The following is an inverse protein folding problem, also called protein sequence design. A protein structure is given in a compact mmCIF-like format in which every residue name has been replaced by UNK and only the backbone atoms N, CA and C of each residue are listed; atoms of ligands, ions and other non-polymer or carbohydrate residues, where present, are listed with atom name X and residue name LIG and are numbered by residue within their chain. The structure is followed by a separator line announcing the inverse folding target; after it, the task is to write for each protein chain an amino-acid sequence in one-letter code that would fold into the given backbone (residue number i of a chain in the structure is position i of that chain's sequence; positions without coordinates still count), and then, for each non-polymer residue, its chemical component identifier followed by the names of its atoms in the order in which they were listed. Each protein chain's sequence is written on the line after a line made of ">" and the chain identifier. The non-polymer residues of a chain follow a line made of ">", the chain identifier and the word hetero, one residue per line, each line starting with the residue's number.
data_IF_268980436313
#
_entry.id   IF_268980436313
#
_cell.length_a   1.000
_cell.length_b   1.000
_cell.length_c   1.000
_cell.angle_alpha   90.00
_cell.angle_beta   90.00
_cell.angle_gamma   90.00
#
_symmetry.space_group_name_H-M   'P 1'
#
loop_
_entity.id
_entity.type
_entity.pdbx_description
1 polymer ?
#
# COMPACT_ATOMS: atom_id res chain seq x y z
N UNK A 1 -2.05 -60.06 -19.84
CA UNK A 1 -2.50 -61.46 -18.49
C UNK A 1 -2.19 -60.10 -17.17
N UNK A 2 -3.57 -60.92 -16.62
CA UNK A 2 -3.28 -60.52 -14.87
C UNK A 2 -4.01 -59.49 -14.20
N UNK A 3 -5.02 -59.26 -14.17
CA UNK A 3 -5.76 -58.43 -13.55
C UNK A 3 -5.54 -58.58 -11.97
N UNK A 4 -5.29 -57.19 -11.20
CA UNK A 4 -5.50 -57.69 -9.50
C UNK A 4 -6.76 -56.74 -8.95
N UNK A 5 -7.53 -56.83 -8.69
CA UNK A 5 -8.48 -55.72 -7.66
C UNK A 5 -8.30 -55.95 -6.24
N UNK A 6 -8.23 -54.59 -5.65
CA UNK A 6 -8.27 -54.65 -4.55
C UNK A 6 -9.69 -54.14 -3.80
N UNK A 7 -10.74 -54.71 -3.04
CA UNK A 7 -11.83 -54.28 -2.75
C UNK A 7 -11.68 -53.79 -1.32
N UNK A 8 -12.43 -52.81 -0.95
CA UNK A 8 -12.56 -52.51 0.46
C UNK A 8 -12.14 -52.12 1.77
N UNK A 9 -12.51 -50.89 2.00
CA UNK A 9 -13.21 -51.14 3.47
C UNK A 9 -13.78 -49.46 3.61
N UNK A 10 -14.88 -50.03 3.39
CA UNK A 10 -15.77 -48.28 4.27
C UNK A 10 -15.98 -48.73 6.15
N UNK A 11 -15.45 -47.46 6.63
CA UNK A 11 -15.31 -46.91 7.60
C UNK A 11 -16.49 -45.69 8.33
N UNK A 12 -17.78 -46.44 8.50
CA UNK A 12 -18.57 -45.00 9.09
C UNK A 12 -17.98 -44.92 9.97
N UNK A 13 -17.52 -43.51 10.38
CA UNK A 13 -17.04 -42.79 11.63
C UNK A 13 -18.45 -42.25 11.81
N UNK A 14 -19.37 -42.26 12.81
CA UNK A 14 -20.88 -41.43 13.33
C UNK A 14 -19.88 -40.82 14.77
N UNK A 15 -20.06 -39.72 14.51
CA UNK A 15 -19.82 -38.52 15.20
C UNK A 15 -21.36 -37.83 15.73
N UNK A 16 -21.37 -38.26 17.00
CA UNK A 16 -22.47 -37.63 17.58
C UNK A 16 -22.25 -35.97 17.96
N UNK A 17 -23.25 -35.24 17.31
CA UNK A 17 -23.37 -33.65 17.51
C UNK A 17 -23.81 -33.69 18.83
N UNK A 18 -23.05 -33.18 19.79
CA UNK A 18 -23.71 -32.40 21.26
C UNK A 18 -24.00 -30.89 20.41
N UNK A 19 -25.39 -30.78 20.79
CA UNK A 19 -25.98 -29.71 20.48
C UNK A 19 -25.43 -28.88 22.18
N UNK A 20 -24.73 -27.70 22.00
CA UNK A 20 -24.62 -26.96 23.66
C UNK A 20 -25.66 -25.75 23.07
N UNK A 21 -26.86 -25.95 23.70
CA UNK A 21 -27.72 -24.72 23.74
C UNK A 21 -26.86 -23.46 24.46
N UNK A 22 -26.45 -22.48 24.36
CA UNK A 22 -26.19 -21.17 24.71
C UNK A 22 -27.23 -20.60 24.17
N UNK A 23 -27.94 -20.33 25.34
CA UNK A 23 -28.72 -19.18 25.86
C UNK A 23 -28.66 -17.84 25.78
N UNK A 24 -29.09 -17.03 24.95
CA UNK A 24 -29.32 -15.49 24.49
C UNK A 24 -29.84 -14.75 25.38
N UNK A 25 -28.40 -14.72 26.13
CA UNK A 25 -29.30 -13.01 26.81
C UNK A 25 -28.57 -12.06 26.14
N UNK A 26 -29.58 -11.23 26.03
CA UNK A 26 -29.79 -9.96 24.98
C UNK A 26 -29.40 -9.15 26.08
N UNK A 27 -28.09 -8.70 26.88
CA UNK A 27 -27.72 -7.47 27.56
C UNK A 27 -27.04 -6.77 26.33
N UNK A 28 -27.50 -6.31 25.63
CA UNK A 28 -26.70 -5.03 25.02
C UNK A 28 -26.35 -3.68 25.83
N UNK A 29 -25.46 -3.20 26.31
CA UNK A 29 -25.11 -2.39 26.91
C UNK A 29 -25.20 -1.00 26.47
N UNK A 30 -26.45 -0.47 26.92
CA UNK A 30 -26.37 1.31 26.35
C UNK A 30 -24.93 2.04 26.46
N UNK A 31 -25.16 2.67 25.94
CA UNK A 31 -23.33 3.49 25.63
C UNK A 31 -23.51 4.60 26.83
N UNK A 32 -22.76 4.43 27.66
CA UNK A 32 -22.24 5.70 28.76
C UNK A 32 -22.17 7.10 27.53
N UNK A 33 -23.51 8.24 28.42
CA UNK A 33 -23.13 9.29 27.56
C UNK A 33 -22.56 10.06 28.35
N UNK A 34 -21.35 9.99 29.30
CA UNK A 34 -20.08 10.23 29.86
C UNK A 34 -19.13 9.89 30.11
N UNK A 35 -18.10 8.92 29.42
CA UNK A 35 -16.64 8.01 29.58
C UNK A 35 -16.19 9.03 30.72
N UNK A 36 -15.90 8.93 31.87
CA UNK A 36 -14.86 9.34 32.77
C UNK A 36 -13.50 9.03 32.24
N UNK A 37 -12.37 10.40 32.37
CA UNK A 37 -11.43 9.15 32.15
C UNK A 37 -10.44 8.57 32.82
N UNK A 38 -9.88 7.83 32.31
CA UNK A 38 -9.37 6.50 33.02
C UNK A 38 -10.48 5.15 32.97
N UNK A 39 -11.20 5.34 32.79
CA UNK A 39 -12.25 3.96 32.18
C UNK A 39 -11.88 2.89 31.15
N UNK A 40 -11.73 1.89 31.25
CA UNK A 40 -11.55 0.79 30.22
C UNK A 40 -12.52 1.09 29.08
N UNK A 41 -12.22 2.02 28.31
CA UNK A 41 -13.38 2.01 27.15
C UNK A 41 -13.15 0.69 26.40
N UNK A 42 -13.99 -0.71 26.62
CA UNK A 42 -14.24 -1.61 25.76
C UNK A 42 -14.62 -0.82 24.83
N UNK A 43 -13.86 -0.76 23.35
CA UNK A 43 -14.00 -0.34 22.02
C UNK A 43 -14.77 -1.60 21.54
N UNK A 44 -16.39 -0.89 21.01
CA UNK A 44 -17.34 -1.60 20.80
C UNK A 44 -16.77 -2.10 18.53
N UNK A 45 -15.89 -2.90 18.90
CA UNK A 45 -15.58 -3.50 17.23
C UNK A 45 -17.34 -3.95 16.93
N UNK A 46 -17.29 -2.56 15.94
CA UNK A 46 -18.79 -2.88 15.15
C UNK A 46 -18.07 -3.52 14.15
N UNK A 47 -18.63 -4.56 13.82
CA UNK A 47 -18.29 -5.34 12.37
C UNK A 47 -18.99 -5.12 11.58
N UNK A 48 -18.93 -4.12 10.59
CA UNK A 48 -19.05 -3.37 9.11
C UNK A 48 -18.40 -4.19 8.09
N UNK A 49 -19.45 -6.09 7.74
CA UNK A 49 -18.58 -6.68 6.51
C UNK A 49 -17.93 -7.72 7.35
N UNK A 50 -17.44 -7.34 8.69
CA UNK A 50 -16.21 -8.15 9.61
C UNK A 50 -14.97 -7.68 10.28
N UNK A 51 -15.31 -6.17 9.50
CA UNK A 51 -14.11 -5.65 10.27
C UNK A 51 -14.31 -4.60 11.66
N UNK A 52 -13.16 -4.27 12.32
CA UNK A 52 -12.89 -3.71 13.20
C UNK A 52 -13.01 -2.04 12.87
N UNK A 53 -14.22 -0.89 13.64
CA UNK A 53 -13.89 0.35 13.53
C UNK A 53 -13.41 0.68 14.35
N UNK A 54 -12.74 1.47 15.02
CA UNK A 54 -12.40 2.63 15.88
C UNK A 54 -12.04 3.87 15.36
N UNK A 55 -12.73 5.10 16.30
CA UNK A 55 -12.72 6.14 15.73
C UNK A 55 -11.18 6.58 16.65
N UNK A 56 -10.18 6.14 17.52
CA UNK A 56 -8.83 6.24 17.76
C UNK A 56 -8.06 5.15 17.23
N UNK A 57 -6.98 5.73 17.06
CA UNK A 57 -5.61 5.25 16.20
C UNK A 57 -4.09 4.91 16.88
N UNK A 58 -3.97 5.78 18.16
CA UNK A 58 -3.06 5.07 18.39
C UNK A 58 -2.90 4.46 19.73
N UNK A 59 -2.17 3.91 20.28
CA UNK A 59 -1.83 2.84 21.24
C UNK A 59 -0.54 2.77 21.65
N UNK A 60 -0.89 1.99 22.98
CA UNK A 60 0.61 1.67 23.68
C UNK A 60 1.75 0.59 22.79
N UNK A 61 2.81 0.27 23.50
CA UNK A 61 3.63 -0.86 23.02
C UNK A 61 2.94 -2.10 23.45
N UNK A 62 1.83 -2.11 24.42
CA UNK A 62 1.35 -3.33 24.64
C UNK A 62 0.07 -4.11 23.74
N UNK A 63 -0.65 -2.78 23.06
CA UNK A 63 -1.39 -2.88 22.07
C UNK A 63 -2.88 -2.24 22.85
N UNK A 64 -2.51 -1.35 23.87
CA UNK A 64 -3.73 -0.76 24.52
C UNK A 64 -3.72 0.39 23.92
N UNK A 65 -5.33 1.16 23.85
CA UNK A 65 -5.31 2.27 23.34
C UNK A 65 -4.55 3.40 24.25
N UNK A 66 -4.14 4.13 23.81
CA UNK A 66 -3.05 5.21 24.57
C UNK A 66 -3.54 6.49 23.62
N UNK A 67 -3.99 7.59 24.26
CA UNK A 67 -4.27 8.79 23.28
C UNK A 67 -2.86 9.37 22.93
N UNK A 68 -1.74 9.30 24.08
CA UNK A 68 -0.42 9.61 24.20
C UNK A 68 0.53 9.05 23.47
N UNK A 69 -0.53 7.31 23.12
CA UNK A 69 0.51 6.03 22.42
C UNK A 69 1.44 6.44 21.09
N UNK A 70 2.58 5.82 20.79
CA UNK A 70 3.63 5.81 19.82
C UNK A 70 3.34 4.88 18.47
N UNK A 71 2.04 4.16 19.07
CA UNK A 71 1.95 2.88 17.85
C UNK A 71 0.53 3.36 17.24
N UNK A 72 0.65 3.18 15.99
CA UNK A 72 -0.58 3.69 14.91
C UNK A 72 -0.85 2.47 14.59
N UNK A 73 -2.67 1.79 14.94
CA UNK A 73 -2.79 1.24 15.09
C UNK A 73 -2.35 -0.72 15.80
N UNK A 74 -3.43 -1.57 16.04
CA UNK A 74 -3.24 -2.46 17.05
C UNK A 74 -2.65 -3.82 16.83
N UNK A 75 -2.11 -3.62 14.85
CA UNK A 75 -1.36 -4.70 14.30
C UNK A 75 -2.50 -6.25 13.60
N UNK A 76 -3.74 -5.80 13.78
CA UNK A 76 -4.72 -6.16 12.87
C UNK A 76 -4.78 -5.73 11.69
N UNK A 77 -4.44 -6.92 10.80
CA UNK A 77 -5.02 -6.76 8.67
C UNK A 77 -6.17 -6.18 8.79
N UNK A 78 -6.92 -5.83 9.89
CA UNK A 78 -8.14 -5.53 9.38
C UNK A 78 -8.92 -3.78 10.50
N UNK A 79 -7.92 -3.35 10.51
CA UNK A 79 -7.88 -2.27 11.41
C UNK A 79 -8.89 -1.15 10.46
N UNK A 80 -9.74 -0.48 11.04
CA UNK A 80 -10.63 0.54 10.49
C UNK A 80 -10.72 1.39 11.26
N UNK A 81 -9.94 3.02 10.70
CA UNK A 81 -10.19 3.89 11.68
C UNK A 81 -11.19 5.17 10.63
N UNK A 82 -11.89 5.87 11.71
CA UNK A 82 -13.33 6.10 11.44
C UNK A 82 -13.01 7.35 11.95
N UNK A 83 -12.04 8.08 12.45
CA UNK A 83 -12.28 9.19 13.27
C UNK A 83 -11.61 10.21 12.46
N UNK A 84 -11.40 11.01 13.09
CA UNK A 84 -10.46 12.74 13.03
C UNK A 84 -9.54 12.83 13.78
N UNK A 85 -8.04 12.33 13.06
CA UNK A 85 -6.87 12.43 14.50
C UNK A 85 -6.04 13.38 13.49
N UNK A 86 -5.07 14.37 14.26
CA UNK A 86 -3.90 15.01 14.09
C UNK A 86 -3.20 14.38 15.04
N UNK A 87 -1.96 13.92 14.64
CA UNK A 87 -1.05 13.25 15.18
C UNK A 87 0.67 14.55 15.29
N UNK A 88 0.90 14.45 16.23
CA UNK A 88 2.08 15.83 16.86
C UNK A 88 3.12 15.34 16.23
N UNK A 89 3.76 15.95 16.14
CA UNK A 89 5.57 15.65 15.51
C UNK A 89 6.22 15.01 16.33
N UNK A 90 6.91 13.61 15.98
CA UNK A 90 7.19 12.60 16.74
C UNK A 90 7.48 11.24 15.80
N UNK A 91 7.85 10.08 16.30
CA UNK A 91 8.24 8.71 16.19
C UNK A 91 7.05 7.63 16.62
N UNK A 92 6.93 7.45 15.38
CA UNK A 92 5.71 6.31 15.43
C UNK A 92 6.05 5.09 15.09
N UNK A 93 5.36 3.95 15.38
CA UNK A 93 5.86 2.32 14.55
C UNK A 93 3.87 2.14 14.16
N UNK A 94 3.68 1.89 12.82
CA UNK A 94 2.72 1.87 12.17
C UNK A 94 3.41 0.01 12.09
N UNK A 95 1.59 -0.68 12.90
CA UNK A 95 1.02 -1.74 13.04
C UNK A 95 0.17 -2.16 12.44
N UNK A 96 0.02 -3.28 11.51
CA UNK A 96 -0.90 -3.77 10.66
C UNK A 96 -1.89 -3.01 9.77
N UNK A 97 -2.72 -3.28 9.34
CA UNK A 97 -3.40 -2.97 7.91
C UNK A 97 -4.31 -1.51 8.29
N UNK A 98 -4.34 -0.39 8.39
CA UNK A 98 -5.29 0.57 8.42
C UNK A 98 -5.64 0.98 7.52
N UNK A 99 -6.88 0.84 7.66
CA UNK A 99 -7.85 1.86 6.71
C UNK A 99 -8.53 3.00 7.14
N UNK A 100 -8.28 4.18 6.51
CA UNK A 100 -9.08 5.13 6.72
C UNK A 100 -9.69 5.36 5.95
N UNK A 101 -11.08 5.20 6.95
CA UNK A 101 -12.87 4.75 6.44
C UNK A 101 -13.42 6.00 5.61
N UNK A 102 -14.40 5.87 4.82
CA UNK A 102 -14.90 7.02 4.05
C UNK A 102 -15.23 7.81 5.39
N UNK A 103 -14.84 9.63 5.03
CA UNK A 103 -15.07 10.48 5.95
C UNK A 103 -14.18 10.67 7.36
N UNK A 104 -13.57 9.78 7.78
CA UNK A 104 -12.29 9.99 8.34
C UNK A 104 -10.82 10.38 7.72
N UNK A 105 -9.87 11.20 8.56
CA UNK A 105 -8.91 11.88 8.30
C UNK A 105 -8.06 11.60 9.14
N UNK A 106 -6.67 11.45 8.98
CA UNK A 106 -5.33 11.31 9.82
C UNK A 106 -4.43 12.04 8.99
N UNK A 107 -4.11 13.08 10.12
CA UNK A 107 -3.07 13.92 10.32
C UNK A 107 -2.05 13.53 10.64
N UNK A 108 -0.73 14.25 9.92
CA UNK A 108 0.84 13.80 10.50
C UNK A 108 1.68 15.43 10.69
N UNK A 109 1.77 15.92 11.52
CA UNK A 109 2.98 17.02 11.69
C UNK A 109 3.91 16.91 10.67
N UNK A 110 4.40 18.10 10.25
CA UNK A 110 6.27 18.32 9.73
C UNK A 110 6.83 17.55 10.91
N UNK A 111 7.71 16.98 9.91
CA UNK A 111 8.71 16.18 10.82
C UNK A 111 8.71 15.22 11.26
N UNK A 112 7.55 14.42 11.31
CA UNK A 112 7.21 13.46 11.90
C UNK A 112 7.79 12.18 11.09
N UNK A 113 8.08 10.89 11.82
CA UNK A 113 8.74 9.60 11.13
C UNK A 113 7.94 8.45 11.66
N UNK A 114 7.42 8.11 10.82
CA UNK A 114 6.59 6.58 10.78
C UNK A 114 7.13 5.57 10.11
N UNK A 115 7.12 4.29 11.34
CA UNK A 115 8.03 3.64 11.16
C UNK A 115 7.26 1.74 10.59
N UNK A 116 7.39 1.74 9.60
CA UNK A 116 6.36 0.01 9.01
C UNK A 116 6.90 -0.89 10.28
N UNK A 117 5.94 -1.57 10.69
CA UNK A 117 6.67 -3.00 11.14
C UNK A 117 6.33 -3.94 10.03
N UNK A 118 7.45 -4.42 10.45
CA UNK A 118 7.31 -5.90 9.26
C UNK A 118 6.49 -6.54 9.77
N UNK A 119 6.33 -7.40 10.95
CA UNK A 119 5.64 -8.94 11.84
C UNK A 119 4.42 -8.18 11.10
N UNK A 120 3.79 -7.12 11.33
CA UNK A 120 2.51 -6.90 10.76
C UNK A 120 2.13 -6.55 9.39
N UNK A 121 3.18 -6.18 8.74
CA UNK A 121 3.01 -6.45 7.15
C UNK A 121 2.46 -4.79 7.09
N UNK A 122 2.69 -3.93 7.90
CA UNK A 122 2.15 -2.98 8.16
C UNK A 122 2.24 -2.42 6.78
N UNK A 123 0.48 -1.46 6.74
CA UNK A 123 0.01 -0.44 5.40
C UNK A 123 -0.78 0.71 5.87
N UNK A 124 -0.32 1.27 5.28
CA UNK A 124 -1.59 2.95 5.71
C UNK A 124 -2.43 2.58 3.95
N UNK A 125 -3.81 3.15 4.12
CA UNK A 125 -4.96 2.74 3.14
C UNK A 125 -5.19 3.67 3.50
N UNK A 126 -5.65 4.45 2.76
CA UNK A 126 -7.09 5.44 2.66
C UNK A 126 -8.20 4.88 1.67
N UNK A 127 -9.10 4.49 2.33
CA UNK A 127 -10.75 3.98 1.27
C UNK A 127 -10.99 5.01 0.62
N UNK A 128 -11.99 4.89 -0.30
CA UNK A 128 -12.35 5.93 -1.09
C UNK A 128 -13.49 6.70 0.09
N UNK A 129 -12.89 8.25 -0.42
CA UNK A 129 -13.94 9.49 1.21
C UNK A 129 -13.06 9.28 1.95
N UNK A 130 -11.54 8.25 2.26
CA UNK A 130 -10.84 8.50 3.73
C UNK A 130 -9.61 9.54 3.14
N UNK A 131 -8.99 10.17 4.20
CA UNK A 131 -7.87 10.99 3.72
C UNK A 131 -6.61 11.06 4.77
N UNK A 132 -5.27 11.04 4.32
CA UNK A 132 -4.57 11.06 4.56
C UNK A 132 -3.66 12.19 4.43
N UNK A 133 -3.51 13.30 5.31
CA UNK A 133 -2.63 14.33 5.12
C UNK A 133 -1.16 14.52 5.74
N UNK A 134 -0.56 14.38 5.26
CA UNK A 134 0.83 14.14 5.60
C UNK A 134 1.80 15.55 4.77
N UNK A 135 1.60 16.54 4.91
CA UNK A 135 2.26 17.79 4.76
C UNK A 135 3.11 18.19 5.54
N UNK A 136 4.38 18.01 5.09
CA UNK A 136 5.72 18.00 5.46
C UNK A 136 6.11 19.64 4.99
N UNK A 137 7.51 19.85 4.84
CA UNK A 137 7.92 21.10 4.52
C UNK A 137 9.42 20.20 4.05
N UNK A 138 10.20 21.30 3.47
CA UNK A 138 11.56 21.00 2.50
C UNK A 138 12.42 20.87 4.32
N UNK A 139 12.39 21.61 5.11
CA UNK A 139 13.29 21.23 5.90
C UNK A 139 12.33 20.23 7.24
N UNK A 140 11.32 20.00 7.19
CA UNK A 140 10.90 18.76 7.93
C UNK A 140 9.93 17.94 7.12
N UNK A 141 10.44 17.33 6.60
CA UNK A 141 9.60 16.30 5.54
C UNK A 141 9.38 15.26 6.45
N UNK A 142 7.65 14.57 6.04
CA UNK A 142 7.36 13.36 6.50
C UNK A 142 7.69 12.20 6.09
N UNK A 143 8.78 11.25 7.25
CA UNK A 143 9.19 9.80 6.38
C UNK A 143 8.60 8.77 7.37
N UNK A 144 7.95 8.15 6.14
CA UNK A 144 7.64 6.57 6.11
C UNK A 144 8.64 5.82 5.74
N UNK A 145 8.84 4.96 7.17
CA UNK A 145 10.26 3.90 6.76
C UNK A 145 10.01 2.78 7.48
N UNK A 146 11.44 2.23 7.06
CA UNK A 146 11.28 0.69 7.96
C UNK A 146 11.33 0.76 9.23
N UNK A 147 10.68 -0.19 10.19
CA UNK A 147 11.32 -0.06 11.55
C UNK A 147 12.20 -0.80 11.97
N UNK A 148 12.80 -1.54 10.97
CA UNK A 148 13.81 -2.13 11.29
C UNK A 148 15.08 -1.21 11.45
N UNK A 149 15.89 -1.64 12.35
CA UNK A 149 16.91 -0.92 12.99
C UNK A 149 17.84 -0.39 11.19
N UNK A 150 18.81 0.97 11.70
CA UNK A 150 19.41 1.30 10.40
C UNK A 150 20.35 0.49 10.33
N UNK A 151 20.73 0.12 8.58
CA UNK A 151 21.67 -0.81 8.39
C UNK A 151 20.92 -2.12 8.17
N UNK A 152 19.34 -2.76 8.85
CA UNK A 152 19.15 -3.87 8.64
C UNK A 152 17.53 -3.44 7.47
N UNK A 153 17.34 -2.34 6.97
CA UNK A 153 16.28 -2.05 6.08
C UNK A 153 16.24 -2.81 4.84
N UNK A 154 14.73 -3.72 4.60
CA UNK A 154 15.16 -3.72 3.58
C UNK A 154 13.96 -3.75 2.29
N UNK A 155 14.24 -3.35 1.30
CA UNK A 155 13.16 -3.24 0.20
C UNK A 155 11.47 -4.32 0.98
N UNK A 156 10.38 -4.04 0.47
CA UNK A 156 9.54 -5.17 1.39
C UNK A 156 9.37 -5.06 2.65
N UNK A 157 9.81 -4.41 3.53
CA UNK A 157 9.61 -4.74 5.16
C UNK A 157 8.51 -4.22 5.35
N UNK A 158 8.09 -3.32 4.69
CA UNK A 158 6.30 -2.91 4.68
C UNK A 158 5.58 -2.89 3.68
N UNK A 159 4.15 -2.84 3.71
CA UNK A 159 3.50 -2.41 2.59
C UNK A 159 3.49 -1.27 1.80
N UNK A 160 3.46 0.34 2.14
CA UNK A 160 3.49 1.51 1.89
C UNK A 160 2.41 2.16 2.08
N UNK A 161 2.47 3.08 1.23
CA UNK A 161 0.68 4.07 1.26
C UNK A 161 0.17 3.47 0.03
N UNK A 162 -1.40 3.31 0.28
CA UNK A 162 -2.06 3.45 -0.66
C UNK A 162 -3.38 4.36 -0.54
N UNK A 163 -3.63 5.03 -1.57
CA UNK A 163 -4.81 5.58 -1.91
C UNK A 163 -5.92 5.44 -2.83
N UNK A 164 -7.24 5.48 -2.00
CA UNK A 164 -8.24 4.84 -2.85
C UNK A 164 -9.24 5.97 -3.17
N UNK A 165 -8.84 6.43 -4.26
CA UNK A 165 -10.33 7.49 -4.87
C UNK A 165 -11.56 7.06 -5.40
N UNK A 166 -12.26 7.46 -6.22
CA UNK A 166 -13.64 8.27 -6.29
C UNK A 166 -13.88 8.26 -7.71
N UNK A 167 -12.29 8.56 -8.21
CA UNK A 167 -12.37 9.03 -9.75
C UNK A 167 -12.45 7.73 -10.61
N UNK A 168 -12.78 8.04 -12.12
CA UNK A 168 -12.97 7.28 -13.00
C UNK A 168 -11.59 6.56 -13.24
N UNK A 169 -11.84 5.22 -13.67
CA UNK A 169 -10.83 4.06 -14.30
C UNK A 169 -12.07 3.14 -15.59
N UNK A 170 -11.10 2.65 -16.57
CA UNK A 170 -11.60 1.92 -17.49
C UNK A 170 -12.41 0.45 -16.94
N UNK A 171 -12.52 0.19 -15.93
CA UNK A 171 -13.26 -1.28 -15.19
C UNK A 171 -14.12 -0.61 -14.37
N UNK A 172 -14.55 0.56 -14.00
CA UNK A 172 -15.73 0.74 -13.04
C UNK A 172 -15.23 1.19 -11.52
N UNK A 173 -14.98 -0.39 -11.26
CA UNK A 173 -14.39 -0.57 -10.06
C UNK A 173 -13.87 -1.70 -9.59
N UNK A 174 -12.20 -0.90 -9.02
CA UNK A 174 -11.54 -2.34 -9.01
C UNK A 174 -11.16 -2.78 -7.68
N UNK A 175 -11.17 -3.50 -7.04
CA UNK A 175 -9.78 -4.06 -6.15
C UNK A 175 -8.74 -3.73 -6.78
N UNK A 176 -8.02 -3.24 -5.01
CA UNK A 176 -6.67 -2.72 -5.20
C UNK A 176 -6.10 -3.80 -4.90
N UNK A 177 -4.71 -3.88 -5.59
CA UNK A 177 -3.44 -4.89 -5.66
C UNK A 177 -2.68 -5.52 -4.35
N UNK A 178 -2.43 -6.08 -4.45
CA UNK A 178 -1.27 -6.80 -3.34
C UNK A 178 -1.92 -7.26 -1.90
N UNK A 179 -3.65 -7.42 -2.09
CA UNK A 179 -4.00 -7.96 -0.88
C UNK A 179 -4.98 -6.96 -0.29
N UNK A 180 -5.16 -6.06 0.11
CA UNK A 180 -5.95 -4.87 0.47
C UNK A 180 -7.39 -5.31 0.44
N UNK A 181 -8.27 -5.24 1.10
CA UNK A 181 -10.12 -5.84 1.11
C UNK A 181 -9.98 -4.52 -0.04
N UNK A 182 -9.87 -3.21 0.06
CA UNK A 182 -10.38 -2.52 -0.54
C UNK A 182 -10.45 -1.76 -2.20
N UNK A 183 -11.57 -0.94 -2.22
CA UNK A 183 -12.00 -0.71 -3.68
C UNK A 183 -11.69 0.39 -4.02
N UNK A 184 -11.35 0.74 -5.30
CA UNK A 184 -11.43 2.06 -5.93
C UNK A 184 -11.92 2.47 -7.38
N UNK A 185 -12.46 3.47 -7.08
CA UNK A 185 -13.24 4.17 -8.77
C UNK A 185 -14.10 4.48 -8.33
N UNK A 186 -14.96 5.32 -9.61
CA UNK A 186 -16.61 5.62 -9.39
C UNK A 186 -16.15 6.92 -10.92
N UNK A 187 -17.21 7.75 -10.44
CA UNK A 187 -16.96 9.10 -11.39
C UNK A 187 -17.04 10.32 -10.92
N UNK A 188 -16.02 10.45 -10.02
CA UNK A 188 -15.91 11.79 -9.15
C UNK A 188 -14.09 12.22 -9.48
N UNK A 189 -14.16 12.83 -10.69
CA UNK A 189 -12.36 12.73 -11.56
C UNK A 189 -11.97 13.81 -10.11
N UNK A 190 -12.91 14.77 -9.41
CA UNK A 190 -12.48 15.79 -8.47
C UNK A 190 -12.32 15.36 -7.60
N UNK A 191 -12.48 13.74 -6.72
CA UNK A 191 -12.55 13.01 -5.70
C UNK A 191 -11.03 13.90 -4.93
N UNK A 192 -11.13 13.71 -3.71
CA UNK A 192 -9.99 14.26 -2.58
C UNK A 192 -9.82 13.63 -1.87
N UNK A 193 -8.76 12.32 -2.16
CA UNK A 193 -8.03 11.05 -0.56
C UNK A 193 -7.08 12.05 0.43
N UNK A 194 -6.34 13.38 0.18
CA UNK A 194 -5.65 13.82 1.00
C UNK A 194 -4.77 15.24 0.27
N UNK A 195 -3.10 15.30 1.27
CA UNK A 195 -2.45 15.17 0.77
C UNK A 195 -0.90 14.67 1.08
N UNK A 196 0.11 14.75 0.01
CA UNK A 196 1.42 14.22 0.30
C UNK A 196 2.01 15.03 -0.46
N UNK A 197 2.76 15.46 0.78
CA UNK A 197 3.71 17.15 0.25
C UNK A 197 5.11 17.04 0.82
N UNK A 198 6.42 17.12 0.78
CA UNK A 198 7.51 16.90 1.41
C UNK A 198 7.76 15.93 2.36
N UNK A 199 7.08 14.23 1.49
CA UNK A 199 6.87 13.19 1.68
C UNK A 199 8.47 12.34 1.70
N UNK A 200 8.47 10.81 2.32
CA UNK A 200 9.60 10.51 1.94
C UNK A 200 8.74 8.58 2.31
N UNK A 201 8.47 7.89 1.45
CA UNK A 201 8.28 6.52 1.73
C UNK A 201 9.86 5.66 0.49
N UNK A 202 9.60 4.61 2.32
CA UNK A 202 11.38 3.83 2.40
C UNK A 202 11.04 2.33 2.31
N UNK A 203 11.64 1.99 1.28
CA UNK A 203 11.68 0.24 1.84
C UNK A 203 10.17 -0.07 2.15
N UNK A 204 9.13 0.40 1.04
CA UNK A 204 7.84 -0.42 1.24
C UNK A 204 7.81 -1.36 0.33
N UNK A 205 6.83 -1.82 -0.53
CA UNK A 205 6.64 -3.10 -1.66
C UNK A 205 6.39 -4.65 -0.91
N UNK A 206 5.24 -4.55 0.50
CA UNK A 206 5.27 -5.48 1.01
C UNK A 206 4.61 -7.31 -0.28
N UNK A 207 5.60 -7.85 -0.29
CA UNK A 207 5.36 -9.28 -1.47
C UNK A 207 4.16 -9.79 -1.33
N UNK A 208 3.33 -9.66 -1.00
CA UNK A 208 1.72 -10.33 -0.33
C UNK A 208 2.12 -11.27 -1.31
N UNK A 209 1.88 -11.79 -2.38
CA UNK A 209 1.97 -13.16 -3.59
C UNK A 209 2.75 -12.33 -4.50
N UNK A 210 3.34 -13.92 -5.04
CA UNK A 210 3.95 -13.18 -6.35
C UNK A 210 2.92 -12.74 -7.22
N UNK A 211 3.46 -11.82 -7.99
CA UNK A 211 2.59 -10.96 -9.21
C UNK A 211 1.54 -10.62 -8.57
N UNK A 212 1.80 -10.02 -7.15
CA UNK A 212 0.63 -8.99 -6.06
C UNK A 212 0.99 -8.61 -5.06
N UNK A 213 2.58 -7.86 -5.56
CA UNK A 213 2.77 -6.66 -5.01
C UNK A 213 1.81 -5.32 -4.10
N UNK A 214 2.61 -4.64 -3.26
CA UNK A 214 2.11 -3.59 -2.79
C UNK A 214 3.45 -2.58 -2.94
N UNK A 215 2.64 -1.22 -3.82
CA UNK A 215 3.75 -0.78 -4.12
C UNK A 215 4.33 0.58 -3.22
N UNK A 216 5.70 1.25 -3.36
CA UNK A 216 6.07 2.19 -2.47
C UNK A 216 4.87 3.40 -2.25
N UNK A 217 3.55 4.08 -2.98
CA UNK A 217 3.02 4.85 -3.65
C UNK A 217 2.28 4.46 -4.37
N UNK A 218 0.80 3.68 -4.22
CA UNK A 218 -0.47 2.84 -4.88
C UNK A 218 -1.36 3.83 -4.59
N UNK A 219 -2.04 4.17 -5.87
CA UNK A 219 -3.07 5.31 -6.71
C UNK A 219 -3.96 4.95 -7.64
N UNK A 220 -5.27 4.39 -6.65
CA UNK A 220 -6.18 3.76 -7.25
C UNK A 220 -7.19 4.79 -7.27
N UNK A 221 -7.62 5.35 -8.72
CA UNK A 221 -8.93 6.56 -9.21
C UNK A 221 -8.51 7.26 -8.13
N UNK A 222 -7.25 8.25 -8.18
CA UNK A 222 -7.28 8.89 -7.38
C UNK A 222 -7.48 10.15 -7.54
N UNK A 223 -8.76 11.26 -7.52
CA UNK A 223 -8.98 12.23 -8.49
C UNK A 223 -7.98 13.38 -8.44
N UNK A 224 -8.19 14.47 -8.53
CA UNK A 224 -7.46 15.72 -9.35
C UNK A 224 -7.62 16.49 -8.03
N UNK A 225 -8.47 17.03 -6.70
CA UNK A 225 -8.29 17.52 -5.72
C UNK A 225 -7.77 16.95 -4.97
N UNK A 226 -6.95 15.63 -4.91
CA UNK A 226 -5.70 15.18 -4.21
C UNK A 226 -4.78 16.12 -4.61
N UNK A 227 -3.87 16.47 -3.54
CA UNK A 227 -2.55 17.02 -3.83
C UNK A 227 -1.44 16.40 -3.52
N UNK A 228 -0.15 15.68 -4.42
CA UNK A 228 0.92 15.35 -4.29
C UNK A 228 1.89 16.19 -5.19
N UNK A 229 3.34 16.25 -3.85
CA UNK A 229 3.68 17.01 -4.28
C UNK A 229 4.82 16.51 -3.49
N UNK A 230 6.20 16.82 -4.13
CA UNK A 230 7.67 16.76 -3.12
C UNK A 230 7.51 15.22 -2.47
N UNK A 231 7.24 14.39 -3.54
CA UNK A 231 7.19 12.68 -3.07
C UNK A 231 8.64 12.03 -3.51
N UNK A 232 8.95 11.67 -2.63
CA UNK A 232 10.40 10.40 -2.56
C UNK A 232 9.88 8.72 -2.24
N UNK A 233 9.67 7.87 -3.51
CA UNK A 233 9.78 7.01 -2.48
C UNK A 233 11.35 6.16 -3.24
N UNK A 234 11.94 5.41 -2.12
CA UNK A 234 13.18 4.96 -1.83
C UNK A 234 13.07 3.20 -1.43
N UNK A 235 14.08 2.60 -2.54
CA UNK A 235 14.04 1.19 -2.27
C UNK A 235 12.37 0.53 -1.71
N UNK A 236 11.75 0.86 -2.86
CA UNK A 236 10.53 -0.34 -3.06
C UNK A 236 10.96 -1.31 -3.50
N UNK A 237 10.32 -2.67 -3.12
CA UNK A 237 10.04 -3.93 -3.53
C UNK A 237 9.53 -4.02 -4.65
N UNK A 238 8.84 -3.07 -4.95
CA UNK A 238 8.12 -2.91 -6.39
C UNK A 238 8.13 -1.76 -7.35
N UNK A 239 7.25 -1.48 -7.77
CA UNK A 239 7.19 0.01 -8.41
C UNK A 239 6.91 0.57 -7.11
N UNK A 240 7.63 2.23 -7.59
CA UNK A 240 7.95 3.56 -6.95
C UNK A 240 6.91 3.84 -6.59
N UNK A 241 6.17 4.29 -7.94
CA UNK A 241 4.68 4.67 -8.23
C UNK A 241 3.86 3.94 -9.46
N UNK A 242 2.45 3.76 -8.71
CA UNK A 242 1.62 2.98 -9.34
C UNK A 242 0.14 4.16 -9.70
N UNK A 243 -0.51 4.02 -10.59
CA UNK A 243 -1.71 4.66 -10.79
C UNK A 243 -2.44 3.71 -11.87
N UNK A 244 -3.58 3.08 -10.98
CA UNK A 244 -4.61 2.58 -11.36
C UNK A 244 -5.59 3.29 -11.54
N UNK A 245 -5.62 4.27 -13.02
CA UNK A 245 -7.30 4.77 -13.64
C UNK A 245 -7.00 6.32 -12.63
N UNK A 246 -7.84 6.89 -12.45
CA UNK A 246 -7.51 8.31 -11.83
C UNK A 246 -7.55 9.87 -12.40
N UNK A 247 -7.40 10.70 -11.72
CA UNK A 247 -7.03 12.06 -13.00
C UNK A 247 -6.16 12.80 -11.50
N UNK A 248 -5.34 12.75 -10.71
CA UNK A 248 -4.60 13.27 -10.00
C UNK A 248 -3.56 13.75 -10.79
N UNK A 249 -2.98 15.12 -10.28
CA UNK A 249 -2.03 15.55 -10.98
C UNK A 249 -0.43 15.88 -9.67
N UNK A 250 0.50 15.08 -10.13
CA UNK A 250 1.90 15.22 -9.60
C UNK A 250 2.52 16.05 -9.72
N UNK A 251 3.65 16.63 -8.84
CA UNK A 251 4.77 17.54 -9.38
C UNK A 251 6.26 16.92 -8.35
N UNK A 252 7.45 17.03 -8.86
CA UNK A 252 8.51 16.77 -8.18
C UNK A 252 8.61 15.61 -7.62
N UNK A 253 8.33 14.33 -7.96
CA UNK A 253 8.63 12.99 -7.70
C UNK A 253 9.86 12.34 -7.82
N UNK A 254 10.07 11.53 -6.95
CA UNK A 254 11.87 11.18 -7.13
C UNK A 254 11.27 9.43 -6.86
N UNK A 255 11.54 8.88 -7.84
CA UNK A 255 11.74 7.59 -7.88
C UNK A 255 13.44 7.15 -7.49
N UNK A 256 13.82 6.24 -6.20
CA UNK A 256 15.14 6.22 -6.25
C UNK A 256 15.33 4.72 -5.71
N UNK A 257 16.37 3.90 -6.54
CA UNK A 257 16.50 2.41 -6.87
C UNK A 257 15.26 1.63 -6.02
N UNK A 258 14.06 1.60 -6.87
CA UNK A 258 13.23 0.91 -6.74
C UNK A 258 13.17 -0.62 -7.76
N UNK A 259 12.38 -1.46 -7.47
CA UNK A 259 12.80 -2.80 -7.49
C UNK A 259 12.19 -3.04 -9.16
N UNK A 260 11.05 -2.77 -8.95
CA UNK A 260 10.45 -2.91 -10.57
C UNK A 260 10.13 -1.72 -11.05
N UNK A 261 9.41 -0.79 -11.84
CA UNK A 261 9.18 0.09 -12.83
C UNK A 261 9.18 1.63 -11.40
N UNK A 262 9.93 2.50 -12.07
CA UNK A 262 9.89 3.69 -11.70
C UNK A 262 8.46 4.63 -11.56
N UNK A 263 7.58 4.45 -12.60
CA UNK A 263 6.26 5.31 -12.86
C UNK A 263 5.72 4.29 -13.39
N UNK A 264 4.41 3.79 -13.07
CA UNK A 264 3.50 2.65 -13.76
C UNK A 264 1.85 3.42 -13.54
N UNK A 265 1.64 3.18 -15.07
CA UNK A 265 0.45 3.99 -15.09
C UNK A 265 -0.77 3.13 -15.90
N UNK A 266 -1.90 2.82 -15.23
CA UNK A 266 -2.90 1.87 -15.72
C UNK A 266 -3.72 1.96 -15.97
N UNK A 267 -4.89 1.16 -16.41
CA UNK A 267 -6.32 1.16 -15.98
C UNK A 267 -7.14 2.75 -16.43
N UNK A 268 -6.82 3.43 -17.38
CA UNK A 268 -7.20 4.69 -17.88
C UNK A 268 -6.49 6.39 -16.87
N UNK A 269 -5.62 5.75 -16.20
CA UNK A 269 -5.00 6.94 -15.65
C UNK A 269 -5.06 8.17 -16.84
N UNK A 270 -5.40 9.42 -16.20
CA UNK A 270 -5.42 10.78 -17.31
C UNK A 270 -4.66 11.66 -16.86
N UNK A 271 -4.28 11.65 -15.31
CA UNK A 271 -3.23 12.79 -14.97
C UNK A 271 -2.31 12.97 -15.52
N UNK A 272 -1.33 14.16 -14.85
CA UNK A 272 -0.39 14.37 -14.78
C UNK A 272 0.70 14.38 -14.37
N UNK A 273 1.94 14.12 -14.68
CA UNK A 273 3.36 14.28 -14.16
C UNK A 273 4.66 14.82 -14.27
N UNK A 274 4.57 15.95 -13.23
CA UNK A 274 5.63 16.78 -13.62
C UNK A 274 6.80 17.13 -12.86
N UNK A 275 7.85 17.02 -13.23
CA UNK A 275 9.40 17.33 -12.66
C UNK A 275 9.44 15.87 -12.16
N UNK A 276 9.93 14.66 -12.32
CA UNK A 276 10.41 13.43 -11.84
C UNK A 276 11.78 13.37 -12.34
N UNK A 277 12.20 12.67 -11.10
CA UNK A 277 13.42 12.29 -11.49
C UNK A 277 13.44 10.54 -10.57
N UNK A 278 14.27 9.52 -11.69
CA UNK A 278 14.10 8.09 -11.37
C UNK A 278 15.74 7.51 -11.71
N UNK A 279 16.26 7.49 -10.34
CA UNK A 279 17.50 7.13 -10.39
C UNK A 279 17.55 5.17 -10.05
N UNK A 280 17.96 4.30 -10.96
CA UNK A 280 17.77 3.27 -11.09
C UNK A 280 19.18 2.00 -10.29
N UNK A 281 19.04 1.62 -9.32
CA UNK A 281 20.68 0.90 -8.66
C UNK A 281 20.64 -0.28 -9.87
N UNK A 282 21.89 -0.27 -10.17
CA UNK A 282 22.58 -1.27 -11.33
C UNK A 282 22.65 -2.62 -10.98
N UNK A 283 21.85 -3.03 -9.69
CA UNK A 283 22.14 -4.39 -9.15
C UNK A 283 20.50 -4.76 -8.73
N UNK A 284 19.12 -4.15 -9.32
CA UNK A 284 18.12 -4.39 -8.84
C UNK A 284 17.30 -4.43 -10.21
N UNK A 285 16.94 -5.20 -10.60
CA UNK A 285 15.74 -5.71 -11.37
C UNK A 285 14.63 -6.54 -10.90
N UNK A 286 13.36 -6.68 -11.28
CA UNK A 286 12.09 -7.31 -11.04
C UNK A 286 12.50 -8.45 -11.83
N UNK A 287 11.83 -9.66 -11.57
CA UNK A 287 11.74 -10.77 -12.61
C UNK A 287 10.58 -10.66 -13.71
N UNK A 288 9.86 -9.49 -13.81
CA UNK A 288 9.14 -9.23 -14.11
C UNK A 288 9.69 -8.24 -15.71
N UNK A 289 10.63 -7.97 -15.43
CA UNK A 289 11.86 -6.65 -16.38
C UNK A 289 11.19 -5.03 -15.92
N UNK A 290 12.04 -4.80 -14.86
CA UNK A 290 11.97 -3.10 -14.64
C UNK A 290 11.97 -2.20 -15.63
N UNK A 291 11.11 -1.44 -15.60
CA UNK A 291 11.47 0.04 -16.62
C UNK A 291 11.38 1.31 -15.54
N UNK A 292 11.75 2.24 -16.52
CA UNK A 292 11.54 3.88 -16.14
C UNK A 292 10.35 4.14 -15.68
N UNK A 293 9.42 3.81 -17.03
CA UNK A 293 8.12 4.30 -17.05
C UNK A 293 7.63 2.75 -17.67
N UNK A 294 6.34 2.13 -17.13
CA UNK A 294 5.69 1.19 -17.52
C UNK A 294 3.77 2.02 -17.97
N UNK A 295 3.68 1.55 -19.08
CA UNK A 295 2.20 2.11 -19.37
C UNK A 295 1.40 1.18 -19.75
N UNK A 296 0.05 0.94 -19.11
CA UNK A 296 -0.87 -0.37 -19.89
C UNK A 296 -2.21 0.50 -20.16
N UNK A 297 -2.94 -0.16 -21.05
CA UNK A 297 -4.31 0.51 -20.76
C UNK A 297 -5.72 -0.52 -20.41
N UNK A 298 -4.70 -1.88 -20.11
CA UNK A 298 -5.16 -3.21 -19.52
C UNK A 298 -4.48 -4.07 -19.05
N UNK A 299 -4.28 -4.89 -18.33
CA UNK A 299 -2.89 -5.48 -18.47
C UNK A 299 -3.49 -7.24 -19.37
N UNK A 300 -4.50 -7.28 -19.45
CA UNK A 300 -5.45 -8.41 -20.32
C UNK A 300 -5.08 -7.86 -21.85
N UNK A 301 -5.29 -6.78 -22.07
CA UNK A 301 -4.98 -6.34 -23.71
C UNK A 301 -6.26 -5.36 -24.09
N UNK A 302 -7.07 -5.44 -23.23
CA UNK A 302 -8.59 -5.39 -23.22
C UNK A 302 -8.53 -3.61 -23.92
N UNK A 303 -9.76 -3.15 -24.93
CA UNK A 303 -9.54 -1.76 -24.93
C UNK A 303 -10.74 -1.31 -24.24
N UNK A 304 -10.79 -0.89 -23.05
CA UNK A 304 -11.67 -0.71 -22.24
C UNK A 304 -11.26 0.86 -21.96
N UNK A 305 -12.58 1.57 -22.01
CA UNK A 305 -12.16 3.26 -22.08
C UNK A 305 -12.64 3.83 -20.88
N UNK A 306 -12.37 4.80 -19.85
CA UNK A 306 -11.31 5.57 -20.88
C UNK A 306 -9.97 5.17 -21.16
N UNK A 307 -9.28 5.32 -21.43
CA UNK A 307 -7.82 4.70 -21.84
C UNK A 307 -6.74 5.35 -20.99
N UNK A 308 -5.77 4.72 -20.72
CA UNK A 308 -5.08 5.50 -20.29
C UNK A 308 -3.94 6.63 -21.38
N UNK A 309 -4.22 7.58 -21.00
CA UNK A 309 -3.45 8.87 -21.11
C UNK A 309 -2.77 9.71 -20.37
N UNK A 310 -2.23 9.31 -19.29
CA UNK A 310 -0.84 9.65 -18.78
C UNK A 310 0.10 11.01 -19.59
N UNK A 311 0.18 12.22 -18.59
CA UNK A 311 1.01 12.76 -19.52
C UNK A 311 2.33 13.22 -18.31
N UNK A 312 3.55 12.58 -19.34
CA UNK A 312 4.85 13.19 -18.40
C UNK A 312 5.11 14.20 -19.21
N UNK A 313 5.99 15.08 -18.12
CA UNK A 313 6.69 16.31 -18.68
C UNK A 313 7.75 16.41 -17.59
N UNK A 314 9.30 16.83 -18.46
CA UNK A 314 10.04 17.35 -17.13
C UNK A 314 11.04 16.10 -16.60
N UNK A 315 10.70 14.79 -17.09
CA UNK A 315 11.39 13.49 -16.53
C UNK A 315 13.10 13.67 -17.01
N UNK A 316 13.67 13.36 -15.78
CA UNK A 316 14.99 12.45 -15.49
C UNK A 316 15.18 11.71 -15.51
N UNK A 317 15.42 10.41 -16.41
CA UNK A 317 15.86 8.98 -16.39
C UNK A 317 17.38 9.35 -15.92
N UNK A 318 17.74 8.09 -14.38
CA UNK A 318 19.40 7.56 -14.86
C UNK A 318 19.03 6.49 -14.49
N UNK A 319 19.35 6.01 -15.88
CA UNK A 319 19.15 4.10 -15.43
C UNK A 319 20.78 3.58 -15.31
N UNK A 320 20.67 2.32 -15.36
CA UNK A 320 21.85 1.48 -14.89
C UNK A 320 22.52 1.30 -15.49
N UNK A 321 22.66 1.88 -17.05
CA UNK A 321 23.90 1.89 -17.31
C UNK A 321 25.01 2.79 -16.73
N UNK A 322 24.47 3.84 -15.94
CA UNK A 322 25.45 4.74 -15.51
C UNK A 322 26.51 4.31 -14.55
N UNK A 323 26.36 3.06 -14.11
CA UNK A 323 27.42 2.50 -13.76
C UNK A 323 28.49 1.65 -14.38
N UNK A 324 29.20 1.58 -14.56
CA UNK A 324 30.32 0.87 -15.46
C UNK A 324 30.72 0.15 -15.07
N UNK A 325 29.62 -0.79 -14.48
CA UNK A 325 29.89 -2.28 -13.80
C UNK A 325 28.40 -3.13 -14.04
N UNK A 326 27.86 -2.69 -14.92
CA UNK A 326 26.07 -3.26 -15.07
C UNK A 326 26.02 -3.71 -16.14
N UNK A 327 26.09 -4.96 -16.05
CA UNK A 327 25.90 -6.33 -16.81
C UNK A 327 23.82 -6.67 -16.83
N UNK A 328 23.87 -6.24 -17.47
CA UNK A 328 21.69 -6.58 -18.02
C UNK A 328 21.66 -8.24 -18.52
N UNK A 329 21.83 -9.13 -18.02
CA UNK A 329 21.60 -10.67 -18.09
C UNK A 329 20.78 -10.83 -17.21
N UNK A 330 20.43 -12.40 -17.13
CA UNK A 330 19.80 -12.97 -16.30
C UNK A 330 20.24 -13.08 -14.63
N UNK A 331 21.48 -12.99 -14.63
CA UNK A 331 22.19 -13.19 -13.39
C UNK A 331 22.08 -12.16 -12.57
N UNK A 332 21.95 -10.79 -13.48
CA UNK A 332 21.83 -9.28 -12.85
C UNK A 332 21.31 -9.39 -10.94
N UNK A 333 20.21 -9.83 -11.05
CA UNK A 333 19.70 -9.83 -9.69
C UNK A 333 21.01 -10.35 -8.78
N UNK A 334 21.03 -11.68 -9.25
CA UNK A 334 22.03 -12.72 -8.32
C UNK A 334 22.84 -11.94 -8.01
N UNK A 335 23.69 -11.30 -8.55
CA UNK A 335 25.35 -10.54 -8.40
C UNK A 335 25.43 -10.18 -7.01
N UNK A 336 24.34 -8.92 -6.91
CA UNK A 336 24.04 -7.61 -5.84
C UNK A 336 23.22 -8.05 -4.45
N UNK A 337 23.56 -9.70 -3.61
CA UNK A 337 22.83 -10.01 -2.98
C UNK A 337 21.99 -9.29 -2.30
N UNK A 338 20.92 -8.40 -3.68
CA UNK A 338 19.27 -8.55 -3.09
C UNK A 338 18.90 -9.96 -3.16
N UNK A 339 17.20 -9.30 -2.26
CA UNK A 339 16.08 -10.77 -2.25
C UNK A 339 15.19 -10.30 -3.32
N UNK A 340 15.01 -11.08 -4.50
CA UNK A 340 13.95 -10.49 -5.39
C UNK A 340 12.44 -10.78 -4.57
N UNK A 341 11.91 -9.93 -4.92
CA UNK A 341 10.27 -9.83 -4.07
C UNK A 341 9.47 -11.14 -3.85
N UNK A 342 9.72 -12.10 -5.14
CA UNK A 342 9.29 -13.26 -5.22
C UNK A 342 9.77 -14.51 -5.09
N UNK A 343 11.37 -14.73 -4.67
CA UNK A 343 12.47 -15.51 -4.60
C UNK A 343 12.93 -16.08 -5.97
N UNK A 344 12.23 -15.38 -7.06
CA UNK A 344 12.78 -16.10 -8.49
C UNK A 344 14.61 -16.38 -8.89
N UNK A 345 15.23 -14.77 -7.98
CA UNK A 345 16.38 -14.31 -8.27
C UNK A 345 17.11 -14.18 -9.64
N UNK A 346 16.17 -13.81 -10.41
CA UNK A 346 16.09 -13.71 -11.86
C UNK A 346 15.44 -12.09 -12.13
N UNK A 347 16.44 -11.33 -12.85
CA UNK A 347 15.64 -10.30 -13.39
C UNK A 347 16.26 -9.09 -14.21
N UNK A 348 15.70 -8.48 -14.80
CA UNK A 348 16.63 -7.91 -15.95
C UNK A 348 15.73 -6.39 -16.06
N UNK A 349 16.65 -5.28 -16.28
CA UNK A 349 16.28 -3.80 -16.58
C UNK A 349 15.49 -3.91 -18.15
N UNK A 350 14.45 -3.69 -18.29
CA UNK A 350 14.02 -4.07 -19.64
C UNK A 350 14.22 -2.57 -20.58
N UNK A 351 13.46 -1.26 -20.17
CA UNK A 351 13.57 0.13 -20.89
C UNK A 351 13.61 0.91 -20.20
N UNK A 352 13.63 2.22 -20.79
CA UNK A 352 13.61 3.44 -19.76
C UNK A 352 12.30 3.88 -20.14
N UNK A 353 11.68 3.29 -21.13
CA UNK A 353 9.74 3.41 -21.31
C UNK A 353 9.30 2.17 -22.12
N UNK A 354 8.34 1.54 -21.41
CA UNK A 354 7.79 0.66 -22.03
C UNK A 354 5.98 0.95 -22.26
N UNK A 355 5.69 1.22 -23.44
CA UNK A 355 4.31 1.34 -23.55
C UNK A 355 3.23 0.32 -24.42
N UNK A 356 2.55 -0.07 -23.78
CA UNK A 356 1.94 -1.57 -24.59
C UNK A 356 0.29 -1.19 -24.11
N UNK A 357 -0.66 -2.51 -24.90
CA UNK A 357 -1.83 -2.50 -25.21
C UNK A 357 -2.71 -1.40 -24.67
#
# INVERSE_FOLDING_TARGET
>A
MKKMNFMGCMGILAMTAMMAACSSSNDDPTPDPNPQPGQNTVYKWTKDGGLNACDHILFDADGKEDANGTVIGNGDQEFVFTGKQQLKKGTYTLKGWIYIAAGAELTFEPGSVIKGDKTTKATLIAERGGKIIAQGSATEPIVFTSAAAAGQRRPGDWGGIILCGKARNNQTEMQIEGGPRTKHGGNDDADNSGVLSYVRIEFAGYPFKADQEINGLTLGSVGSATKIDHVQVSFSNDDSFEWFGGAVNCKYLIAYKGWDDDFDTDNGFSGKVQFGLAVRDPKIADQSQSNGFESDNCSDGSQLSPYTTATFSNITFVGPKSASDFVNDKSYITAGNYFPNNGSGLGRFQAAMQIRR
#
